data_IF_902333274334
#
_entry.id   IF_902333274334
#
_cell.length_a   1.000
_cell.length_b   1.000
_cell.length_c   1.000
_cell.angle_alpha   90.00
_cell.angle_beta   90.00
_cell.angle_gamma   90.00
#
_symmetry.space_group_name_H-M   'P 1'
#
loop_
_entity.id
_entity.type
_entity.pdbx_description
1 polymer ?
#
# COMPACT_ATOMS: atom_id res chain seq x y z
N UNK A 1 -8.42 5.56 -0.10
CA UNK A 1 -7.85 5.09 1.51
C UNK A 1 -6.98 5.20 2.20
N UNK A 2 -6.90 5.19 3.17
CA UNK A 2 -5.22 5.15 4.39
C UNK A 2 -5.40 3.73 4.96
N UNK A 3 -4.29 3.23 5.15
CA UNK A 3 -3.98 1.72 6.27
C UNK A 3 -3.23 2.06 7.35
N UNK A 4 -3.55 1.97 8.17
CA UNK A 4 -2.95 1.50 9.73
C UNK A 4 -2.75 0.27 10.10
N UNK A 5 -1.79 -0.24 10.15
CA UNK A 5 -0.89 -1.53 10.50
C UNK A 5 -0.23 -1.43 11.55
N UNK A 6 -0.88 -1.97 12.75
CA UNK A 6 -0.15 -2.33 14.00
C UNK A 6 0.67 -3.28 14.76
N UNK A 7 1.56 -3.33 15.13
CA UNK A 7 1.70 -4.27 16.40
C UNK A 7 1.10 -3.72 17.65
N UNK A 8 0.43 -5.54 18.23
CA UNK A 8 -0.68 -5.37 19.17
C UNK A 8 0.15 -5.09 20.67
N UNK A 9 1.23 -5.24 20.99
CA UNK A 9 1.87 -5.42 22.25
C UNK A 9 2.63 -3.57 22.30
N UNK A 10 3.46 -3.67 21.08
CA UNK A 10 3.86 -2.46 21.06
C UNK A 10 3.83 -1.15 21.11
N UNK A 11 2.35 -1.56 20.69
CA UNK A 11 1.47 -0.72 19.80
C UNK A 11 2.01 0.92 18.66
N UNK A 12 3.79 0.30 18.34
CA UNK A 12 3.81 0.69 17.05
C UNK A 12 3.23 0.56 15.51
N UNK A 13 3.30 1.56 14.71
CA UNK A 13 2.77 1.38 13.81
C UNK A 13 2.64 2.16 12.53
N UNK A 14 2.67 1.51 11.17
CA UNK A 14 2.76 1.75 9.92
C UNK A 14 1.72 2.46 9.48
N UNK A 15 1.75 3.78 8.47
CA UNK A 15 0.66 4.22 7.76
C UNK A 15 1.44 4.07 6.29
N UNK A 16 0.42 3.64 5.87
CA UNK A 16 0.33 3.43 3.96
C UNK A 16 -0.32 4.86 3.41
N UNK A 17 0.22 5.77 2.88
CA UNK A 17 -0.26 6.71 2.19
C UNK A 17 -0.80 7.87 3.08
N UNK A 18 -1.41 8.90 2.73
CA UNK A 18 -1.73 9.95 3.33
C UNK A 18 -3.55 10.48 3.21
N UNK A 19 -3.72 10.17 2.24
CA UNK A 19 -4.60 10.69 1.78
C UNK A 19 -5.32 12.18 1.63
N UNK A 20 -6.31 12.46 1.24
CA UNK A 20 -6.59 13.69 1.01
C UNK A 20 -7.64 14.32 2.58
N UNK A 21 -7.35 13.41 3.46
CA UNK A 21 -7.81 14.17 4.60
C UNK A 21 -7.10 12.96 6.02
N UNK A 22 -6.75 13.73 6.51
CA UNK A 22 -6.10 13.09 7.81
C UNK A 22 -6.88 12.71 9.06
N UNK A 23 -7.44 13.90 9.31
CA UNK A 23 -8.00 13.84 10.68
C UNK A 23 -8.77 12.74 10.85
N UNK A 24 -9.70 11.95 10.25
CA UNK A 24 -9.77 10.45 10.42
C UNK A 24 -8.74 9.27 11.35
N UNK A 25 -7.70 9.13 10.38
CA UNK A 25 -6.76 8.56 10.65
C UNK A 25 -5.86 9.39 11.80
N UNK A 26 -5.78 10.32 12.76
CA UNK A 26 -5.25 11.08 13.55
C UNK A 26 -6.14 10.73 14.59
N UNK A 27 -7.47 11.04 14.31
CA UNK A 27 -8.60 10.55 15.27
C UNK A 27 -8.13 8.86 16.02
N UNK A 28 -8.13 8.38 14.98
CA UNK A 28 -7.79 6.82 15.26
C UNK A 28 -6.63 6.60 15.50
N UNK A 29 -5.49 6.78 15.62
CA UNK A 29 -4.60 6.42 15.97
C UNK A 29 -4.35 7.38 17.27
N UNK A 30 -4.95 8.35 17.42
CA UNK A 30 -4.84 8.94 18.99
C UNK A 30 -5.80 8.18 20.17
N UNK A 31 -7.21 7.47 19.40
CA UNK A 31 -8.07 6.63 20.46
C UNK A 31 -7.26 4.90 20.85
N UNK A 32 -6.54 4.74 19.91
CA UNK A 32 -5.72 3.07 19.46
C UNK A 32 -4.89 3.53 20.38
N UNK A 33 -4.24 4.71 21.09
CA UNK A 33 -2.66 5.10 21.40
C UNK A 33 -1.65 4.68 20.45
N UNK A 34 -1.58 4.55 19.54
CA UNK A 34 -0.60 4.10 18.47
C UNK A 34 0.55 4.95 18.21
N UNK A 35 2.08 5.02 17.83
CA UNK A 35 2.93 5.33 17.96
C UNK A 35 3.23 4.71 16.20
N UNK A 36 2.96 5.91 15.03
CA UNK A 36 3.32 5.69 14.00
C UNK A 36 5.13 5.84 14.17
N UNK A 37 5.33 4.67 13.46
CA UNK A 37 7.30 4.65 13.22
C UNK A 37 7.56 5.10 12.41
N UNK A 38 6.55 4.31 10.99
CA UNK A 38 6.68 5.12 9.34
C UNK A 38 5.43 5.01 8.52
N UNK A 39 5.82 5.97 7.61
CA UNK A 39 4.74 6.23 6.42
C UNK A 39 5.13 5.60 5.32
N UNK A 40 4.70 4.28 4.62
CA UNK A 40 4.89 4.00 3.42
C UNK A 40 3.88 4.44 2.58
N UNK A 41 4.64 5.30 0.89
CA UNK A 41 3.56 5.45 0.17
C UNK A 41 3.98 4.36 -0.91
N UNK A 42 2.39 4.15 -1.52
CA UNK A 42 2.46 3.19 -2.37
C UNK A 42 2.71 3.83 -3.70
N UNK A 43 2.68 5.07 -4.12
CA UNK A 43 2.93 6.10 -5.22
C UNK A 43 2.79 7.75 -5.09
N UNK A 44 3.37 8.49 -5.94
CA UNK A 44 3.12 10.09 -5.71
C UNK A 44 2.16 10.49 -6.14
N UNK A 45 0.91 10.24 -6.58
CA UNK A 45 0.02 10.78 -6.87
C UNK A 45 -1.17 11.65 -5.63
N UNK A 46 -1.19 13.04 -6.24
CA UNK A 46 -1.82 13.93 -5.06
C UNK A 46 -2.78 13.28 -4.07
N UNK A 47 -3.90 12.66 -4.56
CA UNK A 47 -4.88 12.31 -3.38
C UNK A 47 -3.68 11.22 -2.88
N UNK A 48 -2.70 10.80 -2.88
CA UNK A 48 -2.49 9.66 -2.00
C UNK A 48 -1.16 10.62 -1.00
N UNK A 49 -0.57 11.41 -1.45
CA UNK A 49 0.14 12.58 -0.61
C UNK A 49 -0.33 13.55 -0.16
N UNK A 50 -1.42 14.10 -0.45
CA UNK A 50 -2.03 15.34 -0.04
C UNK A 50 -1.80 15.90 0.94
N UNK A 51 -1.91 14.73 2.14
CA UNK A 51 -1.65 15.36 3.59
C UNK A 51 -0.57 14.65 4.54
N UNK A 52 0.47 14.54 3.33
CA UNK A 52 1.37 13.79 3.99
C UNK A 52 2.31 14.46 5.12
N UNK A 53 2.60 16.16 5.00
CA UNK A 53 3.02 16.59 5.73
C UNK A 53 2.36 16.81 6.97
N UNK A 54 1.38 17.02 6.85
CA UNK A 54 0.06 17.58 8.01
C UNK A 54 0.49 15.86 8.95
N UNK A 55 0.40 14.79 8.31
CA UNK A 55 0.35 13.84 9.26
C UNK A 55 2.03 13.44 9.57
N UNK A 56 2.75 13.23 8.94
CA UNK A 56 4.29 13.81 9.74
C UNK A 56 4.39 14.75 10.79
N UNK A 57 3.90 15.54 10.57
CA UNK A 57 4.02 16.64 11.24
C UNK A 57 3.51 16.47 13.09
N UNK A 58 1.83 15.54 13.13
CA UNK A 58 1.16 15.04 13.90
C UNK A 58 1.69 14.17 14.26
N UNK A 59 2.26 12.82 14.04
CA UNK A 59 2.54 11.90 14.54
C UNK A 59 4.52 12.24 14.78
N UNK A 60 4.97 12.81 14.72
CA UNK A 60 6.40 13.14 15.48
C UNK A 60 7.04 12.72 14.55
N UNK A 61 6.82 12.99 13.15
CA UNK A 61 7.93 12.96 12.42
C UNK A 61 8.52 11.92 11.84
N UNK A 62 7.32 10.79 11.35
CA UNK A 62 8.77 9.33 11.25
C UNK A 62 8.76 9.56 10.02
N UNK A 63 10.01 8.29 9.34
CA UNK A 63 10.38 8.41 8.38
C UNK A 63 9.51 7.83 7.24
N UNK A 64 9.57 8.45 5.94
CA UNK A 64 8.51 8.13 4.70
C UNK A 64 9.31 7.35 4.06
N UNK A 65 8.71 6.23 3.15
CA UNK A 65 9.54 5.39 2.11
C UNK A 65 8.72 5.00 1.08
N UNK A 66 9.49 5.50 -0.33
CA UNK A 66 8.59 5.81 -1.67
C UNK A 66 9.77 5.31 -2.26
N UNK A 67 9.43 4.60 -3.56
CA UNK A 67 10.13 4.00 -4.56
C UNK A 67 10.75 5.13 -4.95
N UNK A 68 12.50 4.47 -5.73
CA UNK A 68 13.14 5.62 -6.16
C UNK A 68 12.88 6.45 -7.33
N UNK A 69 11.90 5.92 -8.34
CA UNK A 69 11.19 6.34 -9.38
C UNK A 69 9.84 7.48 -9.25
N UNK A 70 9.52 7.65 -7.51
CA UNK A 70 8.86 8.64 -7.60
C UNK A 70 9.18 9.81 -7.24
N UNK A 71 10.18 10.15 -7.19
CA UNK A 71 11.23 11.61 -6.45
C UNK A 71 10.27 12.58 -6.07
N UNK A 72 10.03 12.12 -4.20
CA UNK A 72 9.48 12.66 -3.53
C UNK A 72 10.95 12.97 -2.22
N UNK A 73 11.23 14.61 -2.50
CA UNK A 73 11.96 14.71 -1.54
C UNK A 73 11.88 14.40 0.06
N UNK A 74 12.86 14.36 0.89
CA UNK A 74 13.29 14.13 2.46
C UNK A 74 12.36 12.73 2.77
N UNK A 75 11.78 11.88 1.94
CA UNK A 75 11.93 10.30 1.87
C UNK A 75 12.84 9.38 1.47
N UNK A 76 12.94 8.29 2.43
CA UNK A 76 13.72 7.41 2.08
C UNK A 76 13.31 6.32 0.91
N UNK A 77 14.40 6.43 -0.16
CA UNK A 77 14.29 5.45 -1.13
C UNK A 77 14.22 4.23 -1.18
N UNK A 78 13.52 3.22 -1.37
CA UNK A 78 13.25 1.92 -1.67
C UNK A 78 12.86 1.66 -3.09
N UNK A 79 13.68 0.61 -3.07
CA UNK A 79 13.11 -0.74 -4.61
C UNK A 79 12.34 -2.08 -4.64
N UNK A 80 12.36 -2.71 -5.44
CA UNK A 80 11.53 -4.30 -5.57
C UNK A 80 12.79 -5.04 -4.36
N UNK A 81 11.85 -5.89 -3.49
CA UNK A 81 12.31 -6.69 -2.64
C UNK A 81 12.42 -5.99 -0.95
N UNK A 82 12.71 -4.43 -1.17
CA UNK A 82 12.88 -3.71 0.43
C UNK A 82 12.29 -4.44 1.61
N UNK A 83 12.80 -4.93 2.37
CA UNK A 83 11.96 -5.66 3.49
C UNK A 83 12.89 -4.81 4.73
N UNK A 84 11.22 -4.63 5.98
CA UNK A 84 10.96 -4.51 7.13
C UNK A 84 10.47 -4.90 7.93
N UNK A 85 10.37 -4.72 9.55
CA UNK A 85 9.96 -5.60 10.26
C UNK A 85 9.39 -4.79 11.36
N UNK A 86 8.35 -5.34 12.31
CA UNK A 86 7.86 -4.36 13.65
C UNK A 86 7.12 -5.45 14.96
N UNK A 87 8.07 -6.43 15.52
CA UNK A 87 7.44 -7.78 16.19
C UNK A 87 7.31 -8.44 15.33
N UNK A 88 6.07 -8.75 15.60
CA UNK A 88 5.97 -9.93 14.57
C UNK A 88 5.28 -9.98 12.85
N UNK A 89 5.16 -8.35 13.24
CA UNK A 89 4.71 -7.49 11.48
C UNK A 89 6.35 -7.94 10.90
N UNK A 90 5.80 -8.59 9.69
CA UNK A 90 7.63 -7.92 8.32
C UNK A 90 6.22 -7.35 7.24
N UNK A 91 7.26 -6.50 6.83
CA UNK A 91 6.80 -5.77 5.16
C UNK A 91 7.48 -6.20 4.21
N UNK A 92 7.10 -6.08 3.10
CA UNK A 92 8.12 -6.72 1.83
C UNK A 92 7.40 -5.55 0.68
N UNK A 93 8.25 -5.29 -0.36
CA UNK A 93 8.22 -4.39 -1.29
C UNK A 93 8.01 -5.21 -2.38
N UNK A 94 6.97 -5.13 -3.27
CA UNK A 94 6.84 -5.67 -5.13
C UNK A 94 6.45 -4.58 -5.79
N UNK A 95 7.63 -4.14 -6.50
CA UNK A 95 7.23 -2.88 -8.00
C UNK A 95 6.31 -3.32 -8.61
N UNK A 96 5.12 -2.90 -8.21
CA UNK A 96 3.96 -3.16 -9.16
C UNK A 96 4.14 -2.20 -10.16
N UNK A 97 4.61 -1.45 -10.93
CA UNK A 97 4.42 -0.17 -11.95
C UNK A 97 3.49 -0.64 -12.98
N UNK A 98 3.18 0.39 -13.55
CA UNK A 98 2.56 0.69 -14.76
C UNK A 98 1.26 1.93 -14.22
N UNK A 99 0.55 1.70 -13.68
CA UNK A 99 0.06 2.89 -13.16
C UNK A 99 0.67 4.26 -12.48
N UNK A 100 1.84 3.99 -11.49
CA UNK A 100 2.82 5.22 -11.94
C UNK A 100 4.45 4.52 -12.18
N UNK A 101 5.03 5.29 -12.23
CA UNK A 101 6.49 4.60 -12.37
C UNK A 101 7.37 3.81 -10.98
N UNK A 102 6.61 4.39 -10.15
CA UNK A 102 7.29 3.70 -8.99
C UNK A 102 6.32 3.04 -8.09
N UNK A 103 5.02 2.70 -8.88
CA UNK A 103 3.89 1.98 -7.98
C UNK A 103 4.30 0.60 -7.01
N UNK A 104 4.27 0.78 -6.10
CA UNK A 104 4.79 -0.75 -4.73
C UNK A 104 3.08 -1.06 -4.45
N UNK A 105 3.33 -2.30 -4.35
CA UNK A 105 2.69 -3.16 -3.42
C UNK A 105 3.27 -3.51 -2.14
N UNK A 106 2.84 -3.40 -1.56
CA UNK A 106 3.79 -3.47 -0.09
C UNK A 106 3.11 -4.82 0.57
N UNK A 107 3.35 -5.81 0.66
CA UNK A 107 2.85 -7.44 1.29
C UNK A 107 3.25 -7.38 2.78
N UNK A 108 2.32 -7.93 3.56
CA UNK A 108 2.29 -7.71 5.25
C UNK A 108 2.28 -9.04 5.26
N UNK A 109 3.11 -9.54 6.67
CA UNK A 109 3.01 -10.77 7.02
C UNK A 109 2.76 -10.73 8.81
N UNK A 110 2.62 -11.97 9.14
CA UNK A 110 2.13 -11.90 10.78
C UNK A 110 0.97 -10.91 11.35
N UNK A 111 -0.09 -10.48 10.52
CA UNK A 111 -1.23 -10.62 10.77
C UNK A 111 -2.03 -11.98 10.74
N UNK A 112 -3.94 -12.05 10.85
CA UNK A 112 -4.71 -13.26 11.01
C UNK A 112 -4.35 -13.70 9.65
N UNK A 113 -4.46 -12.73 8.59
CA UNK A 113 -4.48 -13.67 7.46
C UNK A 113 -3.40 -12.07 6.81
N UNK A 114 -2.73 -12.89 5.14
CA UNK A 114 -2.02 -12.15 4.86
C UNK A 114 -2.91 -10.65 4.24
N UNK A 115 -1.94 -9.42 4.21
CA UNK A 115 -2.12 -8.17 3.36
C UNK A 115 -1.14 -7.63 2.38
N UNK A 116 -2.11 -7.59 1.77
CA UNK A 116 -1.08 -6.50 0.22
C UNK A 116 -2.20 -5.14 0.32
N UNK A 117 -1.42 -4.18 0.49
CA UNK A 117 -1.25 -2.57 0.31
C UNK A 117 -0.72 -2.61 -0.97
N UNK A 118 -2.03 -2.51 -2.01
CA UNK A 118 -1.60 -2.69 -3.44
C UNK A 118 -1.74 -0.71 -4.06
N UNK A 119 -2.37 -0.28 -3.96
CA UNK A 119 -2.41 1.25 -4.10
C UNK A 119 -3.10 1.15 -5.50
N UNK A 120 -2.89 1.76 -6.39
CA UNK A 120 -3.29 2.30 -7.38
C UNK A 120 -3.52 1.03 -8.39
N UNK A 121 -2.75 0.01 -8.07
CA UNK A 121 -2.38 -1.19 -9.17
C UNK A 121 -3.64 -2.21 -9.47
N UNK A 122 -4.56 -2.50 -8.17
CA UNK A 122 -5.86 -3.03 -8.49
C UNK A 122 -6.36 -2.89 -7.79
N UNK A 123 -7.92 -2.75 -8.15
CA UNK A 123 -9.45 -2.39 -7.13
C UNK A 123 -10.08 -3.66 -7.05
N UNK A 124 -11.29 -3.61 -6.54
CA UNK A 124 -12.21 -4.80 -6.49
C UNK A 124 -13.29 -4.54 -8.04
N UNK A 125 -13.21 -5.67 -9.01
CA UNK A 125 -13.00 -5.65 -9.93
C UNK A 125 -12.93 -4.86 -10.73
N UNK A 126 -11.55 -4.17 -10.66
CA UNK A 126 -10.98 -3.33 -11.91
C UNK A 126 -9.58 -2.92 -11.97
N UNK A 127 -8.91 -1.89 -12.19
CA UNK A 127 -7.47 -1.78 -11.94
C UNK A 127 -7.33 -0.17 -12.13
N UNK A 128 -6.30 0.04 -11.37
CA UNK A 128 -5.51 1.18 -11.99
C UNK A 128 -5.45 1.61 -13.44
N UNK A 129 -5.47 2.79 -13.74
CA UNK A 129 -5.37 3.40 -15.15
C UNK A 129 -4.00 2.77 -15.61
N UNK A 130 -3.46 2.27 -16.78
CA UNK A 130 -1.99 2.05 -17.16
C UNK A 130 -1.44 3.96 -17.50
N UNK A 131 -1.36 4.74 -16.31
CA UNK A 131 -1.16 5.89 -17.20
C UNK A 131 0.02 6.15 -17.18
N UNK A 132 1.19 5.20 -17.31
CA UNK A 132 2.49 5.25 -17.68
C UNK A 132 2.98 3.85 -18.55
N UNK A 133 1.99 2.77 -18.51
CA UNK A 133 2.14 1.57 -19.11
C UNK A 133 1.02 1.06 -18.98
N UNK A 134 0.31 0.68 -19.80
CA UNK A 134 -0.93 -0.31 -19.77
C UNK A 134 -0.53 -1.93 -19.73
N UNK A 135 0.69 -1.80 -20.36
CA UNK A 135 0.99 -3.77 -20.58
C UNK A 135 1.69 -3.86 -19.08
N UNK A 136 2.76 -3.01 -18.83
CA UNK A 136 3.38 -3.35 -17.53
C UNK A 136 2.23 -3.40 -16.97
N UNK A 137 1.50 -2.53 -16.72
CA UNK A 137 -0.06 -2.57 -15.00
C UNK A 137 -0.28 -3.71 -15.04
N UNK A 138 -0.59 -4.52 -16.49
CA UNK A 138 -1.27 -5.98 -16.58
C UNK A 138 -0.45 -6.71 -16.33
N UNK A 139 0.86 -6.60 -16.42
CA UNK A 139 2.00 -7.86 -16.37
C UNK A 139 2.26 -7.80 -14.98
N UNK A 140 1.97 -6.77 -14.36
CA UNK A 140 2.79 -6.66 -12.64
C UNK A 140 1.50 -6.99 -11.94
N UNK A 141 0.28 -6.64 -12.08
CA UNK A 141 -0.89 -7.22 -11.61
C UNK A 141 -0.86 -9.09 -11.52
N UNK A 142 -0.21 -9.53 -12.44
CA UNK A 142 -0.45 -10.81 -12.77
C UNK A 142 0.55 -11.64 -12.14
N UNK A 143 1.93 -10.97 -12.52
CA UNK A 143 3.03 -12.04 -12.29
C UNK A 143 3.57 -11.39 -10.37
N UNK A 144 2.82 -10.24 -9.61
CA UNK A 144 3.11 -10.29 -8.59
C UNK A 144 2.03 -9.91 -7.22
N UNK A 145 0.81 -9.58 -8.04
CA UNK A 145 -0.04 -9.48 -6.77
C UNK A 145 -1.35 -10.73 -7.07
N UNK A 146 -1.78 -11.10 -7.87
CA UNK A 146 -2.31 -12.53 -8.37
C UNK A 146 -1.96 -13.73 -8.27
N UNK A 147 -0.31 -13.34 -8.04
CA UNK A 147 0.47 -14.88 -8.14
C UNK A 147 0.45 -15.19 -6.36
N UNK A 148 0.16 -14.08 -5.68
CA UNK A 148 0.05 -13.78 -3.83
C UNK A 148 -0.71 -15.27 -3.63
N UNK A 149 -1.10 -15.64 -2.68
CA UNK A 149 -2.21 -16.70 -2.04
C UNK A 149 -3.26 -15.87 -2.07
N UNK A 150 -4.36 -16.83 -2.76
CA UNK A 150 -5.84 -16.58 -2.59
C UNK A 150 -6.34 -15.72 -1.84
N UNK A 151 -6.42 -16.42 -0.22
CA UNK A 151 -6.36 -15.43 0.85
C UNK A 151 -6.16 -14.10 1.15
N UNK A 152 -5.20 -13.63 0.56
CA UNK A 152 -4.39 -12.56 0.54
C UNK A 152 -5.58 -11.33 0.48
N UNK A 153 -5.66 -10.34 1.60
CA UNK A 153 -6.49 -9.20 1.20
C UNK A 153 -5.96 -8.15 0.67
N UNK A 154 -6.65 -7.74 -0.53
CA UNK A 154 -6.01 -6.83 -1.03
C UNK A 154 -6.73 -5.53 -0.88
N UNK A 155 -5.53 -4.31 -0.53
CA UNK A 155 -6.14 -2.80 0.18
C UNK A 155 -6.01 -1.97 -1.04
N UNK A 156 -6.58 -1.91 -2.25
CA UNK A 156 -6.26 -0.91 -2.63
C UNK A 156 -6.91 0.59 -2.10
N UNK A 157 -5.90 1.70 -3.27
CA UNK A 157 -6.23 3.02 -3.16
C UNK A 157 -7.42 3.66 -3.09
N UNK A 158 -8.35 3.08 -3.70
CA UNK A 158 -9.86 3.52 -3.97
C UNK A 158 -10.75 2.09 -4.16
N UNK A 159 -11.68 3.03 -3.63
CA UNK A 159 -12.84 1.59 -3.15
C UNK A 159 -12.93 0.55 -2.44
N UNK A 160 -13.46 -0.69 -2.25
CA UNK A 160 -13.60 -1.78 -0.61
C UNK A 160 -12.50 -2.42 -1.46
N UNK A 161 -11.91 -3.69 0.30
CA UNK A 161 -10.76 -4.20 -0.03
C UNK A 161 -11.58 -5.41 -1.03
N UNK A 162 -10.89 -6.36 -1.21
CA UNK A 162 -11.35 -7.18 -2.03
C UNK A 162 -10.35 -8.49 -1.81
N UNK A 163 -10.37 -9.64 -2.40
CA UNK A 163 -8.90 -10.56 -1.99
C UNK A 163 -7.94 -11.32 -3.18
N UNK A 164 -7.21 -11.89 -3.41
CA UNK A 164 -7.07 -12.55 -4.20
C UNK A 164 -7.53 -13.79 -5.17
N UNK A 165 -8.21 -14.16 -4.58
CA UNK A 165 -9.13 -15.30 -4.97
C UNK A 165 -9.97 -14.76 -5.89
N UNK A 166 -11.07 -13.66 -5.13
CA UNK A 166 -12.07 -12.65 -5.72
C UNK A 166 -11.92 -11.97 -7.19
N UNK A 167 -10.53 -11.34 -7.13
CA UNK A 167 -9.80 -10.93 -7.91
C UNK A 167 -9.50 -11.89 -9.65
N UNK A 168 -8.78 -12.85 -8.88
CA UNK A 168 -8.89 -14.34 -10.32
C UNK A 168 -9.73 -14.42 -10.61
N UNK A 169 -11.45 -14.34 -10.08
CA UNK A 169 -12.60 -15.13 -10.42
C UNK A 169 -13.68 -14.31 -10.94
N UNK A 170 -13.23 -13.02 -10.82
CA UNK A 170 -14.02 -12.03 -11.09
C UNK A 170 -13.51 -10.69 -11.92
N UNK A 171 -11.97 -10.51 -11.82
CA UNK A 171 -11.81 -9.12 -11.96
C UNK A 171 -12.01 -9.07 -13.97
N UNK A 172 -12.51 -8.45 -14.82
CA UNK A 172 -12.58 -8.48 -16.18
C UNK A 172 -11.42 -8.08 -16.99
N UNK A 173 -10.59 -7.60 -16.27
CA UNK A 173 -8.83 -7.39 -16.67
C UNK A 173 -7.97 -8.47 -17.06
N UNK A 174 -8.48 -9.73 -16.43
CA UNK A 174 -7.66 -10.58 -15.88
C UNK A 174 -8.59 -12.00 -16.22
N UNK A 175 -9.09 -11.82 -17.37
CA UNK A 175 -10.48 -13.43 -17.80
C UNK A 175 -9.51 -14.73 -17.96
N UNK A 176 -8.11 -14.34 -17.53
CA UNK A 176 -7.91 -15.98 -17.79
C UNK A 176 -7.27 -16.46 -16.68
N UNK A 177 -7.80 -16.25 -15.51
CA UNK A 177 -8.03 -16.74 -14.43
C UNK A 177 -9.52 -17.18 -14.29
N UNK A 178 -10.38 -16.94 -15.13
CA UNK A 178 -11.75 -17.16 -14.90
C UNK A 178 -12.10 -19.14 -14.99
#
# INVERSE_FOLDING_TARGET
>A
NVYVIWEQTSKNAWVFDSGPMTQPVLDFIEVEGLKVNKIFLTHTHPDHIACLDELKKKTGNPPVYVHELESLDGCKLITEGFKDSCGTLSVQALHTHGHSLGGITYTIEGLESPVAIVGDAIFAGSMGGGMVSYEDALRTNREKILSLSGDTILCPGHGPMTTVQEEKKNNPFFPEFH
#
